data_IF_177627384881
#
_entry.id   IF_177627384881
#
_cell.length_a   1.000
_cell.length_b   1.000
_cell.length_c   1.000
_cell.angle_alpha   90.00
_cell.angle_beta   90.00
_cell.angle_gamma   90.00
#
_symmetry.space_group_name_H-M   'P 1'
#
loop_
_entity.id
_entity.type
_entity.pdbx_description
1 polymer ?
#
# COMPACT_ATOMS: atom_id res chain seq x y z
N UNK A 1 8.66 70.45 11.60
CA UNK A 1 7.97 69.12 10.94
C UNK A 1 7.70 69.06 9.69
N UNK A 2 9.20 68.15 9.14
CA UNK A 2 9.16 68.01 7.43
C UNK A 2 9.29 66.50 7.96
N UNK A 3 8.05 65.73 7.04
CA UNK A 3 7.60 64.28 7.34
C UNK A 3 8.50 64.22 5.76
N UNK A 4 8.66 63.11 6.46
CA UNK A 4 9.79 61.99 5.13
C UNK A 4 9.22 60.66 4.80
N UNK A 5 8.32 60.90 3.78
CA UNK A 5 7.79 59.33 3.05
C UNK A 5 8.82 58.92 2.03
N UNK A 6 8.78 57.19 3.17
CA UNK A 6 9.24 56.26 2.56
C UNK A 6 8.82 55.54 1.55
N UNK A 7 9.35 55.48 0.71
CA UNK A 7 8.62 54.71 -0.86
C UNK A 7 9.28 53.34 -0.32
N UNK A 8 8.45 52.58 -0.15
CA UNK A 8 8.32 50.85 -0.34
C UNK A 8 8.51 50.46 -1.49
N UNK A 9 9.58 49.81 -1.95
CA UNK A 9 9.87 49.03 -2.62
C UNK A 9 9.01 47.66 -2.69
N UNK A 10 8.32 47.44 -3.56
CA UNK A 10 7.59 45.76 -3.78
C UNK A 10 8.67 44.96 -4.62
N UNK A 11 8.99 44.38 -4.10
CA UNK A 11 9.63 43.30 -4.06
C UNK A 11 8.83 42.10 -4.76
N UNK A 12 8.75 42.30 -6.46
CA UNK A 12 8.16 40.86 -6.99
C UNK A 12 9.03 39.75 -7.38
N UNK A 13 8.37 39.17 -6.13
CA UNK A 13 8.87 37.23 -6.17
C UNK A 13 8.25 36.85 -7.37
N UNK A 14 9.49 36.35 -8.29
CA UNK A 14 9.05 35.59 -9.87
C UNK A 14 9.19 34.42 -9.73
N UNK A 15 7.94 33.70 -9.11
CA UNK A 15 7.88 31.84 -9.15
C UNK A 15 8.10 31.58 -10.23
N UNK A 16 9.65 31.11 -10.64
CA UNK A 16 9.93 30.51 -11.98
C UNK A 16 9.71 28.83 -11.49
N UNK A 17 8.53 28.70 -12.41
CA UNK A 17 8.15 27.64 -12.69
C UNK A 17 8.80 26.83 -13.44
N UNK A 18 9.58 26.00 -13.26
CA UNK A 18 10.53 25.65 -13.67
C UNK A 18 9.81 24.14 -14.79
N UNK A 19 8.64 24.27 -15.69
CA UNK A 19 8.35 22.82 -15.96
C UNK A 19 9.79 21.85 -16.51
N UNK A 20 9.91 21.14 -16.15
CA UNK A 20 10.52 19.83 -16.23
C UNK A 20 9.99 19.68 -18.01
N UNK A 21 11.11 19.59 -18.50
CA UNK A 21 11.24 19.01 -19.86
C UNK A 21 10.75 17.80 -20.27
N UNK A 22 10.29 17.41 -21.06
CA UNK A 22 9.10 15.86 -20.94
C UNK A 22 10.40 15.41 -21.71
N UNK A 23 10.65 14.11 -20.95
CA UNK A 23 11.61 12.86 -21.62
C UNK A 23 10.62 12.42 -22.94
N UNK A 24 11.65 12.83 -23.94
CA UNK A 24 11.07 12.40 -25.55
C UNK A 24 11.49 10.96 -25.78
N UNK A 25 10.83 9.95 -25.77
CA UNK A 25 10.79 8.73 -26.53
C UNK A 25 10.80 8.59 -27.95
N UNK A 26 11.32 7.88 -28.92
CA UNK A 26 11.67 7.64 -29.86
C UNK A 26 10.76 7.00 -30.13
N UNK A 27 9.95 7.19 -31.82
CA UNK A 27 9.34 6.04 -32.04
C UNK A 27 9.33 4.93 -32.81
N UNK A 28 9.41 3.89 -32.12
CA UNK A 28 9.80 2.72 -32.18
C UNK A 28 9.67 1.62 -31.42
N UNK A 29 10.06 0.51 -31.06
CA UNK A 29 9.17 -0.74 -30.32
C UNK A 29 10.94 -1.23 -30.25
N UNK A 30 10.50 -0.92 -28.72
CA UNK A 30 11.96 -1.95 -28.26
C UNK A 30 11.68 -3.15 -27.57
N UNK A 31 12.24 -4.31 -27.39
CA UNK A 31 12.22 -5.72 -26.77
C UNK A 31 12.97 -6.27 -26.04
N UNK A 32 12.61 -6.23 -24.68
CA UNK A 32 13.38 -6.83 -23.88
C UNK A 32 13.28 -8.48 -23.74
N UNK A 33 14.64 -8.90 -23.78
CA UNK A 33 14.41 -10.91 -23.55
C UNK A 33 15.77 -11.15 -22.85
N UNK A 34 16.10 -9.81 -22.43
CA UNK A 34 17.55 -10.29 -20.73
C UNK A 34 17.99 -9.02 -20.90
N UNK A 35 18.90 -8.66 -19.95
CA UNK A 35 19.28 -7.20 -19.19
C UNK A 35 19.83 -6.09 -19.60
N UNK A 36 20.72 -6.95 -21.12
CA UNK A 36 21.61 -6.22 -22.09
C UNK A 36 20.51 -5.14 -22.91
N UNK A 37 19.18 -5.70 -23.20
CA UNK A 37 18.51 -5.18 -24.25
C UNK A 37 17.90 -3.76 -23.46
N UNK A 38 17.32 -3.65 -22.19
CA UNK A 38 16.72 -2.65 -21.53
C UNK A 38 17.36 -1.33 -21.93
N UNK A 39 18.59 -0.79 -21.94
CA UNK A 39 18.87 0.40 -22.06
C UNK A 39 18.77 0.54 -23.41
N UNK A 40 18.41 -0.22 -24.56
CA UNK A 40 18.34 0.39 -26.15
C UNK A 40 16.34 0.63 -26.01
N UNK A 41 15.79 -0.55 -25.55
CA UNK A 41 14.32 -0.50 -25.06
C UNK A 41 13.62 0.86 -24.45
N UNK A 42 14.08 1.07 -22.94
CA UNK A 42 13.19 2.30 -22.70
C UNK A 42 14.00 3.41 -23.56
N UNK A 43 14.29 3.80 -24.21
CA UNK A 43 14.38 4.73 -25.37
C UNK A 43 13.08 4.95 -26.32
N UNK A 44 12.26 3.95 -26.67
CA UNK A 44 11.24 3.69 -27.46
C UNK A 44 10.17 3.97 -26.79
N UNK A 45 8.73 4.47 -27.52
CA UNK A 45 8.00 4.96 -26.83
C UNK A 45 6.86 3.77 -27.24
N UNK A 46 7.06 2.36 -27.54
CA UNK A 46 7.04 0.90 -27.07
C UNK A 46 7.65 0.12 -27.07
N UNK A 47 7.75 -0.85 -25.36
CA UNK A 47 8.39 -1.34 -24.64
C UNK A 47 7.63 -2.48 -24.51
N UNK A 48 8.13 -3.77 -25.54
CA UNK A 48 7.80 -5.48 -25.39
C UNK A 48 8.73 -6.17 -23.95
N UNK A 49 8.41 -6.56 -23.24
CA UNK A 49 8.99 -7.53 -22.15
C UNK A 49 8.50 -9.11 -22.61
N UNK A 50 9.78 -9.92 -23.06
CA UNK A 50 9.58 -11.54 -22.96
C UNK A 50 9.53 -11.79 -21.93
N UNK A 51 9.54 -13.33 -21.64
CA UNK A 51 10.11 -13.75 -20.83
C UNK A 51 11.34 -14.36 -20.79
N UNK A 52 12.23 -14.13 -19.51
CA UNK A 52 13.67 -14.03 -19.30
C UNK A 52 13.46 -14.16 -17.68
N UNK A 53 14.85 -14.45 -17.00
CA UNK A 53 15.22 -14.23 -15.71
C UNK A 53 16.27 -13.23 -16.06
N UNK A 54 16.01 -12.36 -14.82
CA UNK A 54 17.02 -11.46 -14.06
C UNK A 54 18.16 -12.13 -13.45
N UNK A 55 19.51 -11.70 -13.44
CA UNK A 55 20.44 -12.10 -12.94
C UNK A 55 20.45 -11.87 -11.04
N UNK A 56 20.90 -12.99 -10.89
CA UNK A 56 20.59 -12.84 -9.10
C UNK A 56 21.47 -11.67 -8.76
N UNK A 57 20.71 -10.96 -7.66
CA UNK A 57 21.17 -9.47 -7.37
C UNK A 57 21.36 -8.29 -8.04
N UNK A 58 20.44 -8.00 -9.05
CA UNK A 58 19.84 -7.34 -10.12
C UNK A 58 19.14 -6.76 -10.16
N UNK A 59 18.92 -5.33 -10.05
CA UNK A 59 17.28 -5.02 -10.39
C UNK A 59 16.94 -4.50 -11.81
N UNK A 60 16.13 -4.95 -11.98
CA UNK A 60 15.22 -5.00 -13.78
C UNK A 60 14.67 -3.57 -13.43
N UNK A 61 15.61 -2.49 -13.83
CA UNK A 61 15.07 -0.63 -14.04
C UNK A 61 14.87 -0.51 -15.16
N UNK A 62 13.31 0.09 -15.30
CA UNK A 62 12.79 0.77 -16.56
C UNK A 62 12.81 2.22 -16.62
N UNK A 63 13.50 2.94 -16.92
CA UNK A 63 13.25 4.37 -16.87
C UNK A 63 13.20 4.81 -18.26
N UNK A 64 11.48 4.60 -18.41
CA UNK A 64 10.57 5.12 -19.51
C UNK A 64 11.15 6.57 -19.99
N UNK A 65 10.38 6.59 -20.85
CA UNK A 65 10.64 7.96 -21.55
C UNK A 65 8.70 8.38 -21.30
N UNK A 66 8.35 9.65 -21.01
CA UNK A 66 7.07 9.81 -21.06
C UNK A 66 5.96 9.41 -22.08
N UNK A 67 4.77 8.89 -21.84
CA UNK A 67 3.55 8.34 -22.48
C UNK A 67 4.49 7.28 -23.13
N UNK A 68 5.09 6.27 -22.92
CA UNK A 68 5.92 5.08 -23.49
C UNK A 68 4.84 4.21 -22.90
N UNK A 69 4.12 3.22 -23.76
CA UNK A 69 3.41 1.86 -23.39
C UNK A 69 4.20 0.47 -23.21
N UNK A 70 3.75 0.38 -22.03
CA UNK A 70 4.67 -1.34 -21.55
C UNK A 70 4.04 -2.71 -22.10
N UNK A 71 4.44 -3.00 -22.76
CA UNK A 71 3.44 -4.72 -22.62
C UNK A 71 4.04 -5.76 -22.06
N UNK A 72 3.85 -6.51 -21.22
CA UNK A 72 4.86 -7.66 -20.56
C UNK A 72 4.22 -8.88 -21.96
N UNK A 73 4.50 -9.98 -22.30
CA UNK A 73 4.34 -10.65 -23.05
C UNK A 73 5.48 -12.36 -23.02
N UNK A 74 5.89 -12.32 -22.10
CA UNK A 74 5.91 -13.37 -20.59
C UNK A 74 6.43 -13.05 -19.89
N UNK A 75 6.73 -14.32 -19.06
CA UNK A 75 6.94 -14.36 -17.19
C UNK A 75 8.38 -14.14 -17.00
N UNK A 76 8.58 -13.00 -16.24
CA UNK A 76 9.99 -12.37 -15.74
C UNK A 76 10.18 -13.27 -14.26
N UNK A 77 11.41 -13.76 -13.96
CA UNK A 77 11.67 -14.64 -13.04
C UNK A 77 13.30 -13.99 -12.77
N UNK A 78 13.05 -13.74 -10.84
CA UNK A 78 14.68 -13.47 -10.32
C UNK A 78 15.58 -14.46 -10.19
N UNK A 79 16.70 -14.21 -10.08
CA UNK A 79 17.44 -15.14 -9.29
C UNK A 79 17.85 -14.94 -8.31
N UNK A 80 18.08 -16.54 -7.67
CA UNK A 80 18.07 -16.24 -5.99
C UNK A 80 19.69 -15.15 -5.58
N UNK A 81 19.25 -14.41 -4.74
CA UNK A 81 20.02 -13.83 -3.79
C UNK A 81 19.84 -13.29 -2.48
N UNK A 82 20.38 -13.20 -1.44
CA UNK A 82 20.55 -12.57 -0.07
C UNK A 82 20.61 -11.04 0.04
N UNK A 83 19.98 -10.24 -0.44
CA UNK A 83 20.21 -8.27 -0.76
C UNK A 83 18.74 -7.66 -0.25
N UNK A 84 18.96 -6.37 -0.39
CA UNK A 84 17.83 -5.82 0.13
C UNK A 84 17.31 -5.43 -0.79
N UNK A 85 16.95 -5.20 -2.64
CA UNK A 85 16.39 -5.42 -3.73
C UNK A 85 16.70 -3.72 -3.70
N UNK A 86 15.31 -2.95 -4.51
CA UNK A 86 14.51 -3.85 -5.32
C UNK A 86 14.77 -4.54 -6.43
N UNK A 87 13.77 -5.76 -6.49
CA UNK A 87 14.15 -6.32 -7.93
C UNK A 87 13.13 -5.71 -9.39
N UNK A 88 12.31 -5.16 -9.36
CA UNK A 88 11.36 -4.41 -10.48
C UNK A 88 11.92 -3.29 -10.02
N UNK A 89 11.74 -2.10 -10.90
CA UNK A 89 11.55 -1.10 -10.45
C UNK A 89 11.43 -0.16 -11.72
N UNK A 90 10.21 0.81 -11.75
CA UNK A 90 9.87 1.35 -13.16
C UNK A 90 9.69 2.88 -12.89
N UNK A 91 9.81 4.07 -13.76
CA UNK A 91 9.76 5.16 -13.64
C UNK A 91 9.73 5.82 -14.95
N UNK A 92 8.29 6.67 -14.91
CA UNK A 92 8.32 8.03 -15.68
C UNK A 92 6.93 8.22 -16.57
N UNK A 93 6.57 9.18 -16.42
CA UNK A 93 5.61 9.98 -17.04
C UNK A 93 4.30 9.34 -17.71
N UNK A 94 2.67 9.62 -17.17
CA UNK A 94 1.82 9.05 -18.41
C UNK A 94 2.39 7.55 -18.76
N UNK A 95 2.85 6.93 -17.93
CA UNK A 95 2.83 5.48 -18.71
C UNK A 95 1.57 4.44 -18.72
N UNK A 96 1.55 3.51 -19.92
CA UNK A 96 0.62 2.93 -19.83
C UNK A 96 0.82 1.15 -19.62
N UNK A 97 1.25 1.18 -18.42
CA UNK A 97 2.16 -0.81 -18.06
C UNK A 97 1.13 -1.68 -18.47
N UNK A 98 1.07 -2.72 -19.32
CA UNK A 98 -0.09 -3.82 -19.42
C UNK A 98 0.96 -4.87 -19.01
N UNK A 99 0.58 -5.48 -18.11
CA UNK A 99 1.01 -6.62 -17.53
C UNK A 99 0.34 -8.14 -18.38
N UNK A 100 -0.77 -7.75 -19.34
CA UNK A 100 -1.69 -8.85 -19.77
C UNK A 100 -1.50 -10.21 -19.15
N UNK A 101 -1.54 -10.47 -17.70
CA UNK A 101 -1.71 -11.58 -17.34
C UNK A 101 -0.58 -12.26 -17.03
N UNK A 102 0.72 -11.98 -17.63
CA UNK A 102 2.25 -12.40 -16.91
C UNK A 102 2.53 -12.03 -15.56
N UNK A 103 3.73 -12.90 -15.15
CA UNK A 103 4.35 -13.07 -13.81
C UNK A 103 5.85 -12.74 -13.80
N UNK A 104 5.48 -11.74 -12.63
CA UNK A 104 7.18 -11.76 -12.46
C UNK A 104 6.87 -12.25 -11.19
N UNK A 105 7.65 -13.48 -10.58
CA UNK A 105 8.00 -14.19 -9.69
C UNK A 105 9.39 -13.96 -8.67
N UNK A 106 9.15 -13.85 -8.03
CA UNK A 106 10.35 -13.07 -6.72
C UNK A 106 10.72 -14.83 -6.37
N UNK A 107 10.26 -15.71 -6.54
CA UNK A 107 11.22 -17.14 -6.10
C UNK A 107 11.07 -16.55 -3.93
N UNK A 108 10.20 -16.47 -3.70
CA UNK A 108 9.83 -16.17 -2.08
C UNK A 108 10.26 -17.48 -1.44
N UNK A 109 9.71 -18.72 -1.59
CA UNK A 109 10.46 -19.54 -0.69
C UNK A 109 11.69 -20.08 -0.61
N UNK A 110 13.05 -19.15 -1.48
CA UNK A 110 14.33 -19.13 -1.24
C UNK A 110 14.57 -18.33 0.14
N UNK A 111 13.60 -17.65 0.12
CA UNK A 111 13.69 -16.41 1.24
C UNK A 111 13.13 -16.71 2.41
N UNK A 112 12.43 -17.29 2.81
CA UNK A 112 11.26 -17.16 3.73
C UNK A 112 11.35 -17.99 4.62
N UNK A 113 11.89 -17.74 5.95
CA UNK A 113 11.87 -18.28 7.00
C UNK A 113 11.03 -17.67 8.32
N UNK A 114 10.01 -17.08 7.73
CA UNK A 114 9.10 -17.37 8.92
C UNK A 114 9.21 -15.80 9.94
N UNK A 115 10.32 -15.33 9.62
CA UNK A 115 10.72 -13.39 9.88
C UNK A 115 10.71 -12.13 9.40
N UNK A 116 10.59 -12.77 7.93
CA UNK A 116 9.85 -11.27 6.94
C UNK A 116 11.09 -10.60 7.39
N UNK A 117 11.28 -9.24 7.19
CA UNK A 117 12.03 -8.20 7.52
C UNK A 117 12.60 -8.30 9.19
N UNK A 118 11.96 -8.73 9.62
CA UNK A 118 11.97 -8.59 11.58
C UNK A 118 13.59 -9.14 11.69
N UNK A 119 14.26 -10.11 10.91
CA UNK A 119 15.03 -10.86 11.37
C UNK A 119 15.12 -11.75 10.71
N UNK A 120 16.44 -12.87 10.98
CA UNK A 120 16.93 -13.91 9.70
C UNK A 120 18.15 -13.51 8.50
N UNK A 121 17.43 -13.98 7.36
CA UNK A 121 17.95 -13.65 6.15
C UNK A 121 17.74 -12.30 5.17
N UNK A 122 18.30 -11.41 4.80
CA UNK A 122 18.12 -10.36 4.39
C UNK A 122 17.52 -10.66 2.83
N UNK A 123 16.27 -10.28 2.80
CA UNK A 123 15.17 -10.38 1.34
C UNK A 123 14.87 -9.20 0.64
N UNK A 124 15.00 -9.08 -0.33
CA UNK A 124 14.26 -8.51 -1.20
C UNK A 124 13.44 -7.49 -1.35
N UNK A 125 13.43 -6.32 -0.82
CA UNK A 125 11.98 -5.98 -0.44
C UNK A 125 12.22 -4.06 -0.63
N UNK A 126 11.14 -3.53 -1.23
CA UNK A 126 10.34 -4.33 -1.99
C UNK A 126 10.65 -4.96 -3.36
N UNK A 127 9.59 -5.75 -3.56
CA UNK A 127 9.41 -6.77 -5.10
C UNK A 127 9.46 -5.74 -6.03
N UNK A 128 8.66 -4.84 -6.04
CA UNK A 128 8.33 -4.08 -6.76
C UNK A 128 7.54 -2.62 -6.75
N UNK A 129 9.08 -1.41 -7.09
CA UNK A 129 9.08 -0.54 -6.90
C UNK A 129 8.55 0.73 -7.91
N UNK A 130 7.36 1.07 -8.48
CA UNK A 130 6.15 2.08 -8.65
C UNK A 130 6.66 3.03 -8.83
N UNK A 131 7.14 3.86 -9.84
CA UNK A 131 7.47 5.66 -9.89
C UNK A 131 6.84 6.23 -11.04
N UNK A 132 5.81 5.26 -11.44
CA UNK A 132 5.30 5.67 -12.78
C UNK A 132 3.79 6.44 -12.74
N UNK A 133 3.29 7.28 -13.62
CA UNK A 133 2.09 8.00 -13.27
C UNK A 133 1.01 7.52 -14.43
N UNK A 134 -0.15 7.65 -14.35
CA UNK A 134 -1.07 6.63 -15.35
C UNK A 134 -1.62 5.74 -15.35
N UNK A 135 -1.46 4.09 -16.30
CA UNK A 135 -2.37 3.07 -15.46
C UNK A 135 -0.88 1.77 -15.31
N UNK A 136 -1.18 1.30 -14.56
CA UNK A 136 -0.55 -0.07 -14.68
C UNK A 136 -1.87 -1.80 -14.20
N UNK A 137 -1.57 -2.46 -15.01
CA UNK A 137 -3.19 -3.19 -15.10
C UNK A 137 -2.23 -4.51 -15.29
N UNK A 138 -2.92 -5.70 -14.99
CA UNK A 138 -2.87 -6.72 -15.26
C UNK A 138 -1.56 -7.45 -15.05
N UNK A 139 -1.08 -7.42 -14.38
CA UNK A 139 0.20 -7.78 -13.20
C UNK A 139 -0.01 -8.79 -12.50
N UNK A 140 0.87 -10.20 -12.56
CA UNK A 140 0.38 -11.06 -11.60
C UNK A 140 2.34 -11.08 -10.75
N UNK A 141 1.96 -10.55 -9.37
CA UNK A 141 3.54 -11.27 -8.15
C UNK A 141 2.90 -12.22 -8.28
N UNK A 142 4.13 -13.06 -8.12
CA UNK A 142 3.79 -14.53 -7.24
C UNK A 142 4.99 -14.70 -6.32
N UNK A 143 4.75 -15.55 -5.21
CA UNK A 143 5.94 -15.57 -4.46
C UNK A 143 7.38 -14.19 -4.24
N UNK A 144 6.66 -12.84 -3.62
CA UNK A 144 7.70 -12.26 -3.13
C UNK A 144 8.47 -12.66 -2.42
N UNK A 145 9.90 -12.21 -2.16
CA UNK A 145 10.94 -12.64 -0.77
C UNK A 145 9.97 -11.58 0.27
N UNK A 146 9.35 -10.76 0.76
CA UNK A 146 8.62 -9.86 1.51
C UNK A 146 7.91 -8.93 0.97
N UNK A 147 7.78 -7.69 1.42
CA UNK A 147 6.94 -6.85 0.61
C UNK A 147 6.85 -6.35 -0.93
N UNK A 148 5.36 -6.74 -1.89
CA UNK A 148 5.26 -6.57 -2.89
C UNK A 148 5.67 -5.37 -3.77
N UNK A 149 4.75 -4.78 -3.58
CA UNK A 149 4.49 -3.31 -4.17
C UNK A 149 4.68 -1.79 -3.19
N UNK A 150 5.72 -1.01 -3.53
CA UNK A 150 6.13 0.46 -3.08
C UNK A 150 5.26 1.45 -4.03
N UNK A 151 4.60 1.76 -3.53
CA UNK A 151 4.06 3.01 -5.09
C UNK A 151 4.74 4.50 -4.11
N UNK A 152 4.90 5.13 -5.50
CA UNK A 152 5.19 6.47 -4.97
C UNK A 152 5.33 7.54 -6.66
N UNK A 153 3.88 6.84 -6.64
CA UNK A 153 3.63 7.83 -8.26
C UNK A 153 3.85 9.32 -7.98
N UNK A 154 4.58 9.93 -9.22
CA UNK A 154 4.77 11.58 -9.53
C UNK A 154 3.18 12.47 -9.78
N UNK A 155 2.31 11.77 -10.10
CA UNK A 155 0.80 11.84 -10.58
C UNK A 155 0.40 10.61 -10.96
N UNK A 156 -1.48 11.35 -11.35
CA UNK A 156 -1.87 10.30 -10.55
C UNK A 156 -1.81 9.24 -11.69
N UNK A 157 -2.13 8.22 -10.65
CA UNK A 157 -1.87 6.29 -10.89
C UNK A 157 -3.54 5.77 -11.08
N UNK A 158 -3.85 4.64 -11.62
CA UNK A 158 -4.63 3.70 -11.67
C UNK A 158 -3.75 2.85 -11.44
N UNK A 159 -3.78 1.48 -10.62
CA UNK A 159 -3.31 0.38 -10.26
C UNK A 159 -4.86 -0.67 -10.49
N UNK A 160 -4.74 -1.61 -11.78
CA UNK A 160 -5.87 -2.14 -12.00
C UNK A 160 -5.37 -3.62 -11.90
N UNK A 161 -6.31 -4.33 -11.86
CA UNK A 161 -6.06 -6.01 -12.10
C UNK A 161 -5.47 -6.55 -12.00
N UNK A 162 -5.17 -6.19 -10.62
CA UNK A 162 -3.41 -6.80 -10.32
C UNK A 162 -3.90 -8.32 -9.48
N UNK A 163 -2.50 -9.47 -9.17
CA UNK A 163 -2.75 -10.57 -8.94
C UNK A 163 -1.52 -10.18 -7.80
N UNK A 164 -1.59 -10.64 -6.86
CA UNK A 164 -0.31 -10.98 -5.74
C UNK A 164 -0.82 -12.93 -5.56
N UNK A 165 0.10 -13.63 -5.23
CA UNK A 165 0.19 -14.85 -4.72
C UNK A 165 1.29 -15.00 -4.06
N UNK A 166 1.28 -14.52 -2.80
CA UNK A 166 2.40 -15.24 -1.79
C UNK A 166 1.74 -16.17 -0.65
N UNK A 167 0.09 -17.13 -1.45
CA UNK A 167 -0.60 -18.26 -0.79
C UNK A 167 0.38 -18.95 -0.43
N UNK A 168 1.79 -19.66 -0.50
CA UNK A 168 2.16 -20.57 -0.75
C UNK A 168 3.46 -19.77 0.59
N UNK A 169 3.30 -18.99 1.12
CA UNK A 169 3.83 -18.39 2.47
C UNK A 169 3.27 -18.65 3.58
N UNK A 170 1.91 -18.94 3.50
CA UNK A 170 1.17 -19.93 4.58
C UNK A 170 1.69 -21.04 4.77
N UNK A 171 2.21 -21.74 4.27
CA UNK A 171 3.01 -23.10 4.92
C UNK A 171 4.09 -22.80 5.21
N UNK A 172 4.82 -23.84 6.30
CA UNK A 172 5.39 -23.68 7.09
C UNK A 172 6.50 -24.52 5.82
N UNK A 173 8.01 -23.92 6.22
CA UNK A 173 9.05 -25.23 5.53
C UNK A 173 9.97 -25.30 6.90
N UNK A 174 10.96 -25.69 6.46
CA UNK A 174 12.42 -26.31 7.58
C UNK A 174 13.27 -25.14 8.09
N UNK A 175 12.84 -23.86 7.57
CA UNK A 175 13.75 -22.63 8.24
C UNK A 175 12.62 -21.81 8.92
N UNK A 176 11.31 -22.08 9.22
CA UNK A 176 10.38 -21.13 9.98
C UNK A 176 9.73 -21.69 11.31
N UNK A 177 10.71 -22.65 11.38
CA UNK A 177 10.49 -23.34 12.84
C UNK A 177 8.83 -23.90 13.44
N UNK A 178 8.00 -24.24 12.13
CA UNK A 178 6.03 -24.66 12.34
C UNK A 178 5.26 -23.61 11.79
N UNK A 179 5.92 -22.33 11.56
CA UNK A 179 5.08 -21.31 11.56
C UNK A 179 5.26 -21.30 9.92
N UNK A 180 4.20 -19.86 9.45
CA UNK A 180 4.12 -19.98 8.08
C UNK A 180 5.48 -19.32 7.84
N UNK A 181 5.67 -19.44 6.53
CA UNK A 181 7.07 -19.15 6.11
C UNK A 181 7.27 -17.99 5.77
N UNK A 182 6.76 -16.86 4.76
CA UNK A 182 6.05 -16.05 4.39
C UNK A 182 5.69 -15.13 5.64
N UNK A 183 6.39 -13.88 5.55
CA UNK A 183 5.79 -13.21 6.29
C UNK A 183 6.86 -11.74 5.96
N UNK A 184 5.69 -10.62 6.69
CA UNK A 184 6.03 -9.24 5.81
C UNK A 184 5.64 -9.25 4.32
N UNK A 185 4.78 -9.72 3.64
CA UNK A 185 5.10 -10.04 2.23
C UNK A 185 3.55 -9.16 1.88
N UNK A 186 3.59 -7.31 2.34
CA UNK A 186 2.77 -6.86 1.95
C UNK A 186 2.18 -6.61 1.42
N UNK A 187 0.64 -6.53 0.84
CA UNK A 187 0.42 -6.13 -0.96
C UNK A 187 0.89 -5.23 -1.52
N UNK A 188 0.25 -3.94 -1.22
CA UNK A 188 0.60 -2.44 -1.49
C UNK A 188 1.04 -1.49 -0.13
N UNK A 189 2.30 -1.15 0.02
CA UNK A 189 2.83 -0.01 0.87
C UNK A 189 2.97 1.26 0.18
N UNK A 190 1.75 2.14 0.45
CA UNK A 190 1.75 3.45 -0.18
C UNK A 190 2.42 4.22 0.42
N UNK A 191 3.22 5.10 -0.09
CA UNK A 191 3.66 6.47 0.23
C UNK A 191 3.66 7.73 -0.90
N UNK A 192 2.18 8.43 -1.09
CA UNK A 192 2.07 8.79 -2.17
C UNK A 192 0.36 9.87 -2.20
N UNK A 193 0.21 10.58 -3.33
CA UNK A 193 -1.22 11.39 -3.80
C UNK A 193 -1.54 11.03 -4.69
N UNK A 194 -2.56 11.16 -4.99
CA UNK A 194 -3.57 10.57 -6.29
C UNK A 194 -3.45 9.05 -6.98
N UNK A 195 -3.78 8.00 -5.82
CA UNK A 195 -3.82 6.68 -6.62
C UNK A 195 -5.05 5.93 -6.37
N UNK A 196 -5.21 5.41 -7.33
CA UNK A 196 -6.38 4.35 -6.99
C UNK A 196 -5.67 2.88 -7.32
N UNK A 197 -5.90 2.13 -6.79
CA UNK A 197 -6.20 0.43 -6.25
C UNK A 197 -7.47 0.01 -6.81
N UNK A 198 -7.66 -0.84 -8.09
CA UNK A 198 -8.75 -1.57 -8.10
C UNK A 198 -8.66 -3.06 -8.64
N UNK A 199 -9.60 -3.26 -8.51
CA UNK A 199 -10.18 -4.86 -8.80
C UNK A 199 -8.74 -6.27 -8.94
N UNK A 200 -8.06 -5.67 -7.77
CA UNK A 200 -7.13 -6.50 -7.79
C UNK A 200 -7.35 -8.03 -6.72
N UNK A 201 -7.15 -9.12 -6.65
CA UNK A 201 -6.59 -10.28 -6.01
C UNK A 201 -5.15 -10.28 -4.94
N UNK A 202 -5.30 -9.66 -3.70
CA UNK A 202 -3.61 -10.30 -2.74
C UNK A 202 -3.86 -11.85 -2.07
N UNK A 203 -3.52 -11.95 -2.33
CA UNK A 203 -3.45 -13.95 -1.07
C UNK A 203 -1.50 -13.52 -0.39
N UNK A 204 -1.84 -13.09 0.41
CA UNK A 204 -0.46 -13.03 2.01
C UNK A 204 -0.45 -13.12 3.26
N UNK A 205 0.71 -13.20 4.04
CA UNK A 205 0.78 -13.15 4.97
C UNK A 205 0.83 -11.50 6.12
N UNK A 206 0.26 -10.52 5.42
CA UNK A 206 0.84 -9.40 5.94
C UNK A 206 -0.69 -8.16 5.64
N UNK A 207 -0.17 -6.60 5.61
CA UNK A 207 -1.50 -5.95 4.97
C UNK A 207 -1.42 -6.58 3.64
N UNK A 208 -2.80 -6.34 3.33
CA UNK A 208 -3.06 -6.12 1.82
C UNK A 208 -3.06 -4.39 1.00
N UNK A 209 -2.85 -3.49 2.16
CA UNK A 209 -2.28 -2.19 1.91
C UNK A 209 -2.26 -1.84 3.13
N UNK A 210 -1.44 -1.10 2.96
CA UNK A 210 -0.42 -0.08 4.37
C UNK A 210 -0.18 1.29 3.73
N UNK A 211 -0.95 2.16 3.92
CA UNK A 211 -1.11 3.83 3.41
C UNK A 211 0.02 4.11 4.90
N UNK A 212 0.99 4.17 4.24
CA UNK A 212 1.87 5.48 5.11
C UNK A 212 2.03 6.39 5.30
N UNK A 213 1.66 7.67 4.10
CA UNK A 213 1.39 8.86 4.14
C UNK A 213 0.72 9.18 2.56
N UNK A 214 0.30 10.33 2.52
CA UNK A 214 0.02 10.85 1.63
C UNK A 214 -1.78 10.96 1.58
N UNK A 215 -2.38 11.39 0.37
CA UNK A 215 -3.45 11.56 -0.03
C UNK A 215 -4.36 11.56 -1.17
N UNK A 216 -5.82 11.49 -1.24
CA UNK A 216 -6.73 10.91 -2.19
C UNK A 216 -6.15 9.56 -2.83
N UNK A 217 -6.27 8.65 -2.24
CA UNK A 217 -6.02 7.47 -2.03
C UNK A 217 -7.36 6.44 -2.35
N UNK A 218 -7.70 5.95 -3.48
CA UNK A 218 -9.10 4.37 -3.37
C UNK A 218 -8.64 3.53 -3.33
N UNK A 219 -8.90 2.33 -2.77
CA UNK A 219 -8.73 1.09 -2.74
C UNK A 219 -9.84 0.68 -2.72
N UNK A 220 -10.44 -0.18 -4.27
CA UNK A 220 -11.86 -0.15 -4.15
C UNK A 220 -12.07 -1.62 -4.91
N UNK A 221 -13.26 -2.48 -4.96
CA UNK A 221 -13.25 -4.18 -5.38
C UNK A 221 -12.45 -4.63 -5.35
N UNK A 222 -11.17 -4.60 -4.47
CA UNK A 222 -10.01 -5.83 -4.19
C UNK A 222 -10.84 -6.86 -3.50
N UNK A 223 -9.81 -7.65 -3.71
CA UNK A 223 -10.40 -9.37 -2.55
C UNK A 223 -8.85 -9.30 -1.63
N UNK A 224 -8.86 -9.43 -0.66
CA UNK A 224 -7.49 -9.63 0.47
C UNK A 224 -7.37 -11.17 1.20
N UNK A 225 -6.78 -11.80 1.04
CA UNK A 225 -6.82 -13.31 1.62
C UNK A 225 -5.54 -13.26 2.17
N UNK A 226 -5.88 -13.87 3.81
CA UNK A 226 -4.70 -14.38 4.64
C UNK A 226 -4.22 -13.30 5.45
N UNK A 227 -3.87 -12.49 5.30
CA UNK A 227 -3.05 -11.65 5.79
C UNK A 227 -3.49 -10.69 7.00
N UNK A 228 -3.48 -9.67 6.92
CA UNK A 228 -3.53 -8.35 7.58
C UNK A 228 -4.66 -7.59 7.55
N UNK A 229 -5.29 -7.31 6.74
CA UNK A 229 -6.27 -6.73 5.98
C UNK A 229 -5.96 -5.69 5.39
N UNK A 230 -6.87 -3.95 5.65
CA UNK A 230 -6.50 -3.07 4.77
C UNK A 230 -6.19 -1.91 5.95
N UNK A 231 -5.30 -1.76 6.10
CA UNK A 231 -4.29 -0.80 6.86
C UNK A 231 -4.11 0.70 6.48
N UNK A 232 -4.52 1.42 7.37
CA UNK A 232 -3.89 2.85 7.19
C UNK A 232 -2.47 2.94 8.24
N UNK A 233 -1.18 3.27 8.18
CA UNK A 233 -0.16 3.03 9.15
C UNK A 233 0.89 2.00 8.55
N UNK A 234 1.37 1.63 9.88
CA UNK A 234 1.83 2.69 10.77
C UNK A 234 2.03 3.81 10.49
N UNK A 235 1.36 4.76 10.87
CA UNK A 235 1.65 6.34 11.04
C UNK A 235 2.60 6.33 11.67
N UNK A 236 3.86 7.17 11.42
CA UNK A 236 4.95 7.93 12.23
C UNK A 236 4.99 9.34 11.84
N UNK A 237 6.14 9.60 12.75
CA UNK A 237 6.26 11.16 12.70
C UNK A 237 6.24 11.84 11.59
N UNK A 238 5.29 12.94 11.43
CA UNK A 238 5.19 14.14 10.59
C UNK A 238 4.47 13.39 9.38
N UNK A 239 3.97 12.41 9.60
CA UNK A 239 3.03 11.28 8.24
C UNK A 239 1.84 12.57 8.24
N UNK A 240 1.35 12.33 7.04
CA UNK A 240 -0.31 12.92 7.20
C UNK A 240 -0.99 12.07 6.01
N UNK A 241 -2.04 11.36 6.44
CA UNK A 241 -3.06 10.98 5.46
C UNK A 241 -4.17 11.48 5.46
N UNK A 242 -4.93 11.83 4.14
CA UNK A 242 -6.29 12.63 4.04
C UNK A 242 -7.31 12.04 3.17
N UNK A 243 -8.28 12.22 3.06
CA UNK A 243 -8.75 11.77 1.52
C UNK A 243 -8.62 10.13 1.11
N UNK A 244 -8.93 9.72 1.78
CA UNK A 244 -8.92 8.02 1.54
C UNK A 244 -10.51 7.26 1.71
N UNK A 245 -10.63 6.37 0.25
CA UNK A 245 -11.52 5.54 0.26
C UNK A 245 -11.54 4.45 0.16
N UNK A 246 -12.16 3.46 0.81
CA UNK A 246 -11.96 2.05 0.83
C UNK A 246 -13.16 1.47 1.01
N UNK A 247 -13.33 1.12 -0.14
CA UNK A 247 -14.60 0.50 -0.66
C UNK A 247 -14.86 -1.16 -1.93
N UNK A 248 -16.04 -1.49 -1.50
CA UNK A 248 -16.67 -2.57 -2.25
C UNK A 248 -15.48 -3.59 -1.95
N UNK A 249 -14.45 -3.82 -0.98
CA UNK A 249 -13.38 -4.99 -0.91
C UNK A 249 -14.37 -5.92 -0.19
N UNK A 250 -13.78 -7.58 -0.75
CA UNK A 250 -13.80 -8.47 -0.19
C UNK A 250 -12.49 -9.01 0.42
N UNK A 251 -13.02 -9.18 1.97
CA UNK A 251 -11.91 -9.83 3.11
C UNK A 251 -12.25 -10.63 3.68
N UNK A 252 -11.25 -11.64 3.34
CA UNK A 252 -11.41 -13.43 4.10
C UNK A 252 -10.38 -13.94 4.52
N UNK A 253 -9.87 -14.49 5.79
CA UNK A 253 -9.13 -15.42 6.69
C UNK A 253 -8.61 -14.28 6.97
N UNK A 254 -8.19 -12.64 7.22
CA UNK A 254 -7.27 -12.12 7.62
C UNK A 254 -7.36 -11.96 9.10
N UNK A 255 -6.65 -11.07 10.12
CA UNK A 255 -6.69 -11.15 11.24
C UNK A 255 -7.33 -10.00 11.38
N UNK A 256 -7.18 -9.12 10.62
CA UNK A 256 -8.35 -7.90 10.82
C UNK A 256 -9.22 -7.64 9.25
N UNK A 257 -9.98 -6.92 9.71
CA UNK A 257 -10.43 -6.56 8.09
C UNK A 257 -10.13 -4.93 7.69
N UNK A 258 -10.31 -4.33 8.74
CA UNK A 258 -10.11 -2.68 8.26
C UNK A 258 -9.14 -2.23 9.54
N UNK A 259 -8.19 -1.28 9.51
CA UNK A 259 -7.20 -1.08 10.36
C UNK A 259 -6.41 0.44 10.20
N UNK A 260 -6.71 1.33 11.14
CA UNK A 260 -5.56 2.35 11.62
C UNK A 260 -4.70 2.07 12.19
N UNK A 261 -3.41 2.05 12.43
CA UNK A 261 -2.26 1.57 13.10
C UNK A 261 -1.79 2.79 13.36
N UNK A 262 -1.37 3.76 14.68
CA UNK A 262 -0.38 4.84 14.61
C UNK A 262 0.58 4.68 15.59
N UNK A 263 2.07 4.96 15.33
CA UNK A 263 3.27 4.92 16.22
C UNK A 263 2.73 5.47 17.27
N UNK A 264 2.97 4.79 18.72
CA UNK A 264 2.83 5.40 20.18
C UNK A 264 4.08 6.65 20.32
N UNK A 265 4.66 6.65 19.73
CA UNK A 265 5.66 7.49 19.53
C UNK A 265 5.74 8.42 18.49
N UNK A 266 4.79 8.25 17.71
CA UNK A 266 4.41 9.60 16.64
C UNK A 266 4.15 11.10 17.13
N UNK A 267 5.01 11.97 16.44
CA UNK A 267 4.22 13.29 16.96
C UNK A 267 3.93 13.94 15.39
N UNK A 268 3.67 15.19 15.47
CA UNK A 268 3.19 15.63 14.28
C UNK A 268 2.28 15.51 12.94
N UNK A 269 1.77 14.28 13.23
CA UNK A 269 1.00 13.67 12.17
C UNK A 269 -0.65 13.47 11.96
N UNK A 270 -1.37 12.99 11.23
CA UNK A 270 -2.56 12.76 10.95
C UNK A 270 -3.13 11.86 10.07
N UNK A 271 -4.32 11.30 10.78
CA UNK A 271 -5.25 10.47 9.68
C UNK A 271 -6.30 11.27 9.70
N UNK A 272 -6.72 11.70 8.62
CA UNK A 272 -8.18 12.49 8.82
C UNK A 272 -8.95 11.89 7.59
N UNK A 273 -10.44 12.45 6.77
CA UNK A 273 -11.22 12.38 6.13
C UNK A 273 -11.02 10.49 5.45
N UNK A 274 -11.58 9.93 5.90
CA UNK A 274 -11.43 8.16 5.90
C UNK A 274 -12.67 7.96 5.57
N UNK A 275 -13.27 7.62 4.67
CA UNK A 275 -14.84 6.63 4.38
C UNK A 275 -14.77 5.34 3.84
N UNK A 276 -15.13 4.30 4.47
CA UNK A 276 -15.34 3.06 4.54
C UNK A 276 -16.69 2.61 3.66
N UNK A 277 -17.02 2.02 2.96
CA UNK A 277 -17.95 2.01 2.33
C UNK A 277 -18.25 0.57 1.29
N UNK A 278 -19.33 -0.23 1.77
CA UNK A 278 -20.06 -1.94 0.91
C UNK A 278 -19.07 -2.62 1.09
N UNK A 279 -18.01 -2.77 1.90
CA UNK A 279 -16.75 -3.78 2.07
C UNK A 279 -17.37 -5.15 2.93
N UNK A 280 -16.90 -6.32 2.57
CA UNK A 280 -17.15 -7.33 3.47
C UNK A 280 -16.33 -8.04 3.53
N UNK A 281 -16.07 -8.61 5.12
CA UNK A 281 -15.79 -9.43 5.84
C UNK A 281 -15.78 -10.78 6.41
N UNK A 282 -14.96 -11.65 6.14
CA UNK A 282 -15.38 -13.10 6.92
C UNK A 282 -14.32 -14.21 7.41
N UNK A 283 -14.30 -14.56 8.70
CA UNK A 283 -12.73 -15.13 9.03
C UNK A 283 -12.28 -14.05 9.54
N UNK A 284 -12.99 -13.60 10.19
CA UNK A 284 -11.50 -12.20 10.49
C UNK A 284 -11.22 -12.65 11.98
N UNK A 285 -9.58 -13.21 11.94
CA UNK A 285 -9.03 -13.74 13.16
C UNK A 285 -8.93 -13.15 14.31
N UNK A 286 -8.88 -11.47 14.76
CA UNK A 286 -8.48 -10.67 15.54
C UNK A 286 -9.44 -9.71 15.61
N UNK A 287 -9.86 -9.30 15.01
CA UNK A 287 -10.67 -7.87 14.68
C UNK A 287 -11.20 -7.21 13.51
N UNK A 288 -12.83 -7.38 13.61
CA UNK A 288 -13.37 -6.22 12.59
C UNK A 288 -13.33 -5.22 12.25
N UNK A 289 -13.12 -4.45 13.29
CA UNK A 289 -12.16 -2.90 12.90
C UNK A 289 -11.54 -2.41 14.17
N UNK A 290 -10.04 -2.30 13.76
CA UNK A 290 -9.58 -2.30 14.99
C UNK A 290 -8.53 -0.31 14.43
N UNK A 291 -8.88 0.35 15.58
CA UNK A 291 -8.33 1.90 15.19
C UNK A 291 -7.59 1.66 16.73
N UNK A 292 -6.20 1.69 16.44
CA UNK A 292 -5.17 1.98 17.60
C UNK A 292 -3.90 3.03 17.52
N UNK A 293 -3.88 3.57 18.62
CA UNK A 293 -2.49 4.21 18.50
C UNK A 293 -1.13 3.93 19.51
N UNK A 294 -1.63 2.77 19.69
CA UNK A 294 -0.58 2.35 20.39
C UNK A 294 0.81 1.33 19.99
N UNK A 295 0.66 1.17 18.43
CA UNK A 295 1.48 0.33 17.74
C UNK A 295 3.04 0.50 18.14
N UNK A 296 3.88 -0.15 18.25
CA UNK A 296 4.02 -1.49 17.92
C UNK A 296 2.87 -2.31 18.71
N UNK A 297 2.41 -2.15 19.84
CA UNK A 297 1.91 -2.71 20.48
C UNK A 297 0.40 -2.77 19.92
N UNK A 298 -0.52 -4.36 20.64
CA UNK A 298 -1.74 -4.07 20.48
C UNK A 298 -2.84 -3.72 21.42
N UNK A 299 -3.37 -2.58 21.31
CA UNK A 299 -4.11 -2.21 22.38
C UNK A 299 -3.52 -1.68 23.88
N UNK A 300 -2.42 -1.43 23.38
CA UNK A 300 -1.67 -1.08 24.56
C UNK A 300 -1.79 0.48 24.67
N UNK A 301 -0.73 1.09 25.90
CA UNK A 301 -1.11 2.48 26.39
C UNK A 301 -0.92 3.35 24.70
N UNK A 302 -1.98 4.35 24.50
CA UNK A 302 -2.15 4.57 23.00
C UNK A 302 -0.92 6.29 23.08
N UNK A 303 -0.24 6.85 22.34
CA UNK A 303 0.17 8.14 22.17
C UNK A 303 -0.88 9.00 21.48
N UNK A 304 -0.42 10.70 21.29
CA UNK A 304 -1.38 11.47 21.57
C UNK A 304 -0.94 12.25 20.07
N UNK A 305 0.52 12.22 19.16
CA UNK A 305 1.06 12.77 18.48
C UNK A 305 0.52 12.58 17.55
N UNK A 306 -0.67 11.81 17.20
CA UNK A 306 -1.21 11.36 16.08
C UNK A 306 -2.88 11.87 15.89
N UNK A 307 -3.27 12.99 15.12
CA UNK A 307 -4.35 13.34 14.96
C UNK A 307 -5.26 12.52 13.99
N UNK A 308 -6.14 11.82 14.85
CA UNK A 308 -7.27 11.45 13.80
C UNK A 308 -8.66 11.52 14.18
N UNK A 309 -9.18 11.90 13.03
CA UNK A 309 -10.52 12.82 13.23
C UNK A 309 -11.00 12.43 11.18
N UNK A 310 -12.87 12.29 11.63
CA UNK A 310 -13.31 11.89 10.45
C UNK A 310 -13.24 10.58 9.45
N UNK A 311 -13.35 9.20 10.85
CA UNK A 311 -13.28 8.36 10.29
C UNK A 311 -14.38 7.80 10.29
N UNK A 312 -15.39 7.37 8.83
CA UNK A 312 -16.40 7.33 8.61
C UNK A 312 -17.05 6.12 7.82
N UNK A 313 -17.97 5.05 8.12
CA UNK A 313 -18.70 3.88 7.58
C UNK A 313 -20.08 4.45 6.96
N UNK A 314 -19.59 5.54 5.82
CA UNK A 314 -21.28 5.38 5.23
C UNK A 314 -21.18 4.77 3.55
N UNK A 315 -22.73 5.11 2.78
CA UNK A 315 -23.02 4.97 1.98
C UNK A 315 -23.48 3.38 1.94
N UNK A 316 -22.73 2.53 1.62
CA UNK A 316 -23.33 1.01 1.34
C UNK A 316 -22.97 0.66 2.47
N UNK A 317 -23.56 -0.53 3.11
CA UNK A 317 -23.22 -1.27 4.72
C UNK A 317 -22.06 -2.21 4.61
N UNK A 318 -21.02 -1.81 5.12
CA UNK A 318 -20.10 -2.45 5.36
C UNK A 318 -20.40 -3.42 6.28
N UNK A 319 -19.95 -4.73 6.04
CA UNK A 319 -20.47 -6.13 7.07
C UNK A 319 -19.65 -6.98 7.28
N UNK A 320 -18.81 -6.89 8.47
CA UNK A 320 -17.86 -7.70 8.42
C UNK A 320 -18.21 -8.98 10.03
N UNK A 321 -17.84 -10.36 9.86
CA UNK A 321 -18.14 -11.55 10.66
C UNK A 321 -16.27 -11.41 11.48
N UNK A 322 -16.21 -11.57 12.55
CA UNK A 322 -15.26 -12.14 12.98
C UNK A 322 -15.31 -13.56 13.59
N UNK A 323 -14.05 -14.37 13.74
CA UNK A 323 -14.13 -15.63 14.77
C UNK A 323 -15.01 -15.74 16.35
N UNK A 324 -14.95 -16.65 16.64
CA UNK A 324 -15.82 -16.43 18.20
C UNK A 324 -14.78 -15.99 19.32
N UNK A 325 -13.41 -15.97 18.95
CA UNK A 325 -12.50 -15.38 20.29
C UNK A 325 -11.77 -14.02 19.29
N UNK A 326 -11.99 -13.77 18.80
CA UNK A 326 -11.75 -12.21 17.69
C UNK A 326 -13.15 -11.38 18.76
N UNK A 327 -12.34 -9.95 18.18
CA UNK A 327 -13.20 -8.39 18.42
C UNK A 327 -13.46 -7.81 17.64
N UNK A 328 -15.17 -7.51 17.97
CA UNK A 328 -15.83 -7.03 16.53
C UNK A 328 -15.62 -5.84 16.04
N UNK A 329 -15.13 -4.40 16.78
CA UNK A 329 -14.79 -3.47 16.86
C UNK A 329 -13.96 -2.92 18.31
N UNK A 330 -12.39 -2.44 18.46
CA UNK A 330 -11.89 -1.97 19.50
C UNK A 330 -11.29 -0.53 18.29
N UNK A 331 -11.51 0.17 19.20
CA UNK A 331 -10.46 1.64 19.24
C UNK A 331 -10.11 2.56 20.64
N UNK A 332 -8.98 2.48 20.55
CA UNK A 332 -7.83 2.73 21.73
C UNK A 332 -7.02 4.13 21.01
N UNK A 333 -7.40 5.24 21.63
CA UNK A 333 -7.60 6.30 21.24
C UNK A 333 -6.22 6.82 22.34
N UNK A 334 -5.77 7.88 22.11
CA UNK A 334 -4.86 8.97 23.44
C UNK A 334 -5.74 9.73 23.63
N UNK A 335 -5.49 10.33 24.30
CA UNK A 335 -6.40 11.60 24.93
C UNK A 335 -6.75 13.01 24.41
N UNK A 336 -7.43 12.98 23.96
CA UNK A 336 -8.18 14.47 23.13
C UNK A 336 -7.24 14.20 21.27
N UNK A 337 -6.91 12.90 21.36
CA UNK A 337 -6.08 12.55 19.82
C UNK A 337 -6.64 12.30 18.89
N UNK A 338 -8.12 11.37 19.08
CA UNK A 338 -9.28 11.21 18.50
C UNK A 338 -10.37 12.31 18.44
N UNK A 339 -10.72 13.01 17.62
CA UNK A 339 -11.70 14.43 17.69
C UNK A 339 -12.93 14.07 16.19
N UNK A 340 -13.83 14.91 16.68
CA UNK A 340 -14.77 15.05 15.56
C UNK A 340 -15.54 14.04 16.04
N UNK A 341 -17.02 14.06 15.29
CA UNK A 341 -17.86 13.00 14.76
C UNK A 341 -17.64 12.20 13.84
N UNK A 342 -17.51 10.89 14.03
CA UNK A 342 -17.45 9.61 13.52
C UNK A 342 -18.17 8.88 12.95
N UNK A 343 -19.42 9.56 12.08
CA UNK A 343 -20.78 8.70 11.53
C UNK A 343 -20.09 7.29 11.05
N UNK A 344 -20.87 5.69 11.97
CA UNK A 344 -20.39 4.51 11.99
C UNK A 344 -21.91 3.89 11.16
N UNK A 345 -23.06 4.20 10.89
CA UNK A 345 -24.32 3.92 10.66
C UNK A 345 -24.19 3.05 9.67
N UNK A 346 -23.42 2.93 8.67
CA UNK A 346 -23.20 2.02 7.30
C UNK A 346 -22.29 0.46 8.39
N UNK A 347 -21.88 0.35 9.45
CA UNK A 347 -21.26 -0.34 10.11
C UNK A 347 -22.18 -1.67 10.62
N UNK A 348 -21.93 -3.15 10.08
CA UNK A 348 -22.33 -4.05 10.94
C UNK A 348 -20.87 -4.74 10.67
N UNK A 349 -20.72 -5.10 12.37
CA UNK A 349 -20.25 -6.46 13.14
C UNK A 349 -20.53 -7.70 13.52
N UNK A 350 -20.78 -8.75 13.12
CA UNK A 350 -20.86 -9.74 14.10
C UNK A 350 -20.17 -11.16 14.38
N UNK A 351 -20.54 -11.58 15.04
CA UNK A 351 -19.47 -12.60 15.74
C UNK A 351 -18.34 -12.19 16.81
N UNK A 352 -17.44 -13.04 17.55
CA UNK A 352 -16.72 -12.88 18.66
C UNK A 352 -17.43 -12.06 19.42
N UNK A 353 -16.79 -11.75 20.56
CA UNK A 353 -17.04 -10.19 21.43
C UNK A 353 -17.00 -8.66 21.13
N UNK A 354 -17.38 -7.73 21.88
CA UNK A 354 -17.32 -6.38 21.79
C UNK A 354 -15.46 -5.95 22.32
N UNK A 355 -15.17 -5.37 21.33
CA UNK A 355 -14.28 -5.17 21.60
C UNK A 355 -14.18 -3.49 22.66
N UNK A 356 -13.30 -3.35 23.31
CA UNK A 356 -13.11 -1.93 23.86
C UNK A 356 -13.22 -0.39 23.06
N UNK A 357 -14.12 0.87 23.14
CA UNK A 357 -13.77 2.28 23.06
C UNK A 357 -13.15 3.05 23.97
N UNK A 358 -12.34 3.52 23.95
CA UNK A 358 -10.98 4.15 24.95
C UNK A 358 -10.71 5.38 24.22
N UNK A 359 -10.70 6.49 25.67
CA UNK A 359 -10.85 7.56 25.15
C UNK A 359 -11.57 8.26 24.17
N UNK A 360 -12.84 8.13 23.66
CA UNK A 360 -13.01 8.70 22.69
C UNK A 360 -14.65 8.36 22.35
N UNK A 361 -15.21 9.43 22.67
CA UNK A 361 -16.98 9.29 22.80
C UNK A 361 -17.45 9.60 21.21
N UNK A 362 -16.96 10.05 20.20
CA UNK A 362 -17.52 10.48 19.29
C UNK A 362 -18.34 9.45 17.80
N UNK A 363 -18.40 8.45 18.93
CA UNK A 363 -18.52 7.59 17.55
C UNK A 363 -20.48 7.99 17.31
N UNK A 364 -21.08 8.22 16.50
CA UNK A 364 -22.62 7.93 16.66
C UNK A 364 -22.91 6.50 15.67
N UNK A 365 -23.74 6.38 15.11
CA UNK A 365 -24.91 5.20 14.52
C UNK A 365 -24.39 4.11 14.36
N UNK A 366 -23.61 3.92 15.48
CA UNK A 366 -23.14 2.15 16.08
C UNK A 366 -23.20 1.53 16.87
N UNK A 367 -23.90 0.38 17.46
CA UNK A 367 -23.38 -0.73 18.60
C UNK A 367 -22.51 -1.59 18.22
N UNK A 368 -22.10 -2.04 19.35
CA UNK A 368 -21.80 -3.80 18.54
C UNK A 368 -22.20 -4.77 19.81
#
# INVERSE_FOLDING_TARGET
MTSLKLSGFLALSIYVCTALAAKQGKACTGTISSMDDVSSAVECTTVNINSFTVPAGETFLLELADSTTVNVQGDVSFGNKTWAGPLFQVKGDSVTFNGNGHTFNGNGPFYWDGQGGNGGVTKPAPMMKIEISGTYTNVKVLNSPARVYSVSNPATLVMSQLTIDDSLGDQPNSKSDGKAAGHNTDGFDVSTTDLTIEDSTIMNQDDCLAINKGSNIVFQRNTCSGGHGISIGSISSDAVVSGVVISGNTITNNDQALRIKTKASATDASVSNVTYSGNTGTGLRQFGVLIDQSYPDTLGTPGTGVQVSGINFVGSTTTLSVDSDAQRVAVNCGEGACTGTWDWSALKVSGGEAGDITNFDGIQGFTQ
#
